data_IF_519210900296
#
_entry.id   IF_519210900296
#
_cell.length_a   1.000
_cell.length_b   1.000
_cell.length_c   1.000
_cell.angle_alpha   90.00
_cell.angle_beta   90.00
_cell.angle_gamma   90.00
#
_symmetry.space_group_name_H-M   'P 1'
#
loop_
_entity.id
_entity.type
_entity.pdbx_description
1 polymer ?
#
# COMPACT_ATOMS: atom_id res chain seq x y z
N UNK A 1 -2.83 -53.37 28.07
CA UNK A 1 -2.40 -53.86 27.00
C UNK A 1 -3.15 -54.08 25.42
N UNK A 2 -2.92 -52.88 25.09
CA UNK A 2 -3.28 -52.46 23.77
C UNK A 2 -2.83 -52.73 22.34
N UNK A 3 -2.89 -53.83 21.41
CA UNK A 3 -2.05 -53.82 20.55
C UNK A 3 -3.10 -53.89 18.82
N UNK A 4 -2.80 -53.24 17.78
CA UNK A 4 -3.07 -52.51 16.87
C UNK A 4 -4.02 -52.48 16.38
N UNK A 5 -4.30 -51.45 16.01
CA UNK A 5 -5.07 -50.50 14.75
C UNK A 5 -4.64 -51.40 13.48
N UNK A 6 -5.30 -51.93 12.65
CA UNK A 6 -4.95 -52.32 11.65
C UNK A 6 -5.19 -51.56 10.59
N UNK A 7 -4.08 -51.00 9.73
CA UNK A 7 -3.88 -49.57 8.73
C UNK A 7 -4.45 -50.24 7.77
N UNK A 8 -5.48 -49.13 7.16
CA UNK A 8 -6.58 -49.49 6.19
C UNK A 8 -5.72 -49.76 4.50
N UNK A 9 -4.80 -49.68 4.53
CA UNK A 9 -3.99 -50.04 3.10
C UNK A 9 -4.66 -50.89 2.49
N UNK A 10 -5.08 -50.70 1.23
CA UNK A 10 -5.11 -51.15 0.32
C UNK A 10 -4.46 -52.85 0.33
N UNK A 11 -4.98 -53.79 -0.01
CA UNK A 11 -4.44 -55.02 -0.65
C UNK A 11 -3.57 -54.87 -1.79
N UNK A 12 -3.28 -55.86 -2.59
CA UNK A 12 -2.19 -55.98 -3.69
C UNK A 12 -3.27 -55.74 -4.67
N UNK A 13 -4.64 -56.28 -5.01
CA UNK A 13 -6.00 -56.76 -5.32
C UNK A 13 -6.41 -55.34 -5.77
N UNK A 14 -6.87 -54.67 -4.51
CA UNK A 14 -7.37 -53.62 -4.50
C UNK A 14 -6.44 -52.47 -5.67
N UNK A 15 -4.86 -52.35 -4.95
CA UNK A 15 -4.17 -51.50 -5.95
C UNK A 15 -4.56 -51.97 -7.75
N UNK A 16 -4.16 -53.36 -7.46
CA UNK A 16 -4.69 -53.69 -9.43
C UNK A 16 -5.90 -53.18 -10.08
N UNK A 17 -7.04 -53.50 -9.34
CA UNK A 17 -8.38 -53.30 -9.79
C UNK A 17 -8.14 -51.83 -10.07
N UNK A 18 -8.08 -50.54 -8.66
CA UNK A 18 -7.55 -49.21 -9.04
C UNK A 18 -7.07 -48.42 -10.21
N UNK A 19 -5.89 -49.49 -10.82
CA UNK A 19 -5.10 -49.87 -11.89
C UNK A 19 -5.88 -49.33 -12.89
N UNK A 20 -6.42 -50.79 -12.97
CA UNK A 20 -7.41 -51.15 -14.33
C UNK A 20 -8.05 -50.41 -14.77
N UNK A 21 -8.68 -49.50 -13.55
CA UNK A 21 -9.93 -48.43 -13.92
C UNK A 21 -9.05 -46.95 -14.17
N UNK A 22 -7.94 -46.50 -13.15
CA UNK A 22 -7.34 -45.40 -13.97
C UNK A 22 -7.02 -45.51 -15.42
N UNK A 23 -6.36 -46.76 -15.96
CA UNK A 23 -5.92 -47.10 -17.40
C UNK A 23 -7.19 -47.26 -18.37
N UNK A 24 -8.44 -47.57 -18.01
CA UNK A 24 -9.77 -47.46 -18.87
C UNK A 24 -10.00 -46.13 -18.74
N UNK A 25 -9.99 -45.67 -18.06
CA UNK A 25 -10.38 -44.31 -18.11
C UNK A 25 -9.15 -43.00 -18.66
N UNK A 26 -8.02 -42.78 -18.54
CA UNK A 26 -7.25 -42.73 -19.20
C UNK A 26 -6.63 -42.69 -20.94
N UNK A 27 -7.70 -43.82 -21.19
CA UNK A 27 -7.41 -44.26 -22.72
C UNK A 27 -8.62 -43.40 -23.69
N UNK A 28 -9.90 -43.24 -22.80
CA UNK A 28 -11.10 -42.19 -23.20
C UNK A 28 -10.43 -41.01 -23.24
N UNK A 29 -9.79 -40.61 -21.51
CA UNK A 29 -10.29 -38.77 -21.42
C UNK A 29 -9.21 -38.45 -22.37
N UNK A 30 -9.57 -36.94 -22.69
CA UNK A 30 -8.40 -36.20 -23.46
C UNK A 30 -7.64 -35.63 -22.42
N UNK A 31 -6.37 -35.37 -23.14
CA UNK A 31 -5.08 -34.95 -22.53
C UNK A 31 -5.48 -33.53 -21.34
N UNK A 32 -6.75 -33.00 -21.70
CA UNK A 32 -6.62 -31.95 -20.67
C UNK A 32 -6.84 -32.22 -19.40
N UNK A 33 -8.32 -33.27 -19.86
CA UNK A 33 -8.98 -34.08 -18.58
C UNK A 33 -7.74 -34.80 -17.49
N UNK A 34 -6.85 -35.61 -18.42
CA UNK A 34 -5.86 -36.53 -17.78
C UNK A 34 -4.77 -35.16 -16.75
N UNK A 35 -4.51 -34.57 -17.24
CA UNK A 35 -3.74 -33.30 -16.63
C UNK A 35 -4.16 -32.53 -15.80
N UNK A 36 -5.94 -32.66 -15.11
CA UNK A 36 -6.70 -31.64 -14.54
C UNK A 36 -6.52 -32.96 -13.27
N UNK A 37 -6.36 -34.14 -13.40
CA UNK A 37 -6.52 -35.16 -12.44
C UNK A 37 -5.11 -35.39 -11.66
N UNK A 38 -4.13 -36.19 -12.35
CA UNK A 38 -2.82 -36.04 -12.13
C UNK A 38 -2.19 -36.22 -13.32
N UNK A 39 -1.38 -35.16 -13.92
CA UNK A 39 -0.78 -35.41 -15.08
C UNK A 39 0.35 -37.31 -15.02
N UNK A 40 0.70 -37.60 -14.12
CA UNK A 40 1.21 -39.06 -13.89
C UNK A 40 0.62 -40.12 -14.14
N UNK A 41 -0.62 -39.71 -14.66
CA UNK A 41 -1.94 -40.46 -14.99
C UNK A 41 -1.37 -41.08 -16.29
N UNK A 42 -0.94 -39.82 -17.44
CA UNK A 42 -0.29 -40.99 -18.56
C UNK A 42 0.45 -41.54 -18.68
N UNK A 43 1.26 -41.71 -17.41
CA UNK A 43 2.91 -43.05 -17.35
C UNK A 43 1.59 -43.86 -17.31
N UNK A 44 0.78 -44.73 -16.95
CA UNK A 44 -0.39 -45.31 -17.14
C UNK A 44 -0.49 -46.30 -18.33
N UNK A 45 -0.20 -45.74 -19.25
CA UNK A 45 -1.18 -46.20 -21.04
C UNK A 45 0.03 -47.21 -21.61
N UNK A 46 -0.74 -48.26 -22.22
CA UNK A 46 0.45 -48.90 -22.95
C UNK A 46 1.06 -48.25 -24.21
N UNK A 47 2.15 -48.50 -24.43
CA UNK A 47 2.96 -47.54 -25.54
C UNK A 47 3.64 -46.60 -24.99
N UNK A 48 3.89 -46.27 -24.24
CA UNK A 48 4.44 -44.99 -23.79
C UNK A 48 5.80 -45.39 -22.73
N UNK A 49 6.80 -45.25 -23.25
CA UNK A 49 8.43 -45.69 -22.96
C UNK A 49 8.50 -45.28 -21.60
N UNK A 50 8.65 -46.06 -20.85
CA UNK A 50 9.12 -45.68 -19.09
C UNK A 50 10.19 -44.61 -19.37
N UNK A 51 9.65 -43.16 -19.62
CA UNK A 51 10.97 -42.41 -19.47
C UNK A 51 11.04 -42.24 -17.91
N UNK A 52 12.05 -42.87 -17.40
CA UNK A 52 12.48 -42.56 -15.49
C UNK A 52 12.41 -40.79 -16.09
N UNK A 53 11.67 -40.44 -15.26
CA UNK A 53 12.02 -38.55 -14.77
C UNK A 53 13.43 -38.28 -15.00
N UNK A 54 13.34 -37.45 -16.14
CA UNK A 54 15.13 -37.82 -16.60
C UNK A 54 15.79 -37.15 -15.21
N UNK A 55 17.26 -37.63 -15.27
CA UNK A 55 17.80 -37.35 -14.05
C UNK A 55 18.87 -36.32 -14.38
N UNK A 56 17.47 -35.15 -13.15
CA UNK A 56 17.91 -33.67 -13.89
C UNK A 56 19.55 -33.09 -12.99
N UNK A 57 20.24 -32.63 -13.62
CA UNK A 57 21.36 -31.93 -13.13
C UNK A 57 20.77 -30.77 -12.24
N UNK A 58 21.88 -31.09 -11.31
CA UNK A 58 21.61 -30.30 -9.75
C UNK A 58 22.56 -28.95 -9.71
N UNK A 59 23.84 -29.14 -10.98
CA UNK A 59 24.21 -27.94 -10.95
C UNK A 59 23.78 -26.80 -11.53
N UNK A 60 23.89 -25.68 -11.80
CA UNK A 60 23.79 -24.54 -12.35
C UNK A 60 24.56 -24.19 -13.77
N UNK A 61 24.06 -24.64 -14.73
CA UNK A 61 24.73 -24.29 -16.25
C UNK A 61 25.16 -22.77 -16.28
N UNK A 62 26.57 -22.47 -15.53
CA UNK A 62 26.99 -20.55 -16.03
C UNK A 62 26.78 -20.84 -17.34
N UNK A 63 27.53 -21.27 -18.11
CA UNK A 63 27.80 -21.51 -19.53
C UNK A 63 26.33 -21.12 -20.44
N UNK A 64 25.36 -21.96 -20.07
CA UNK A 64 24.07 -21.60 -20.53
C UNK A 64 23.88 -19.88 -21.18
N UNK A 65 23.61 -20.25 -22.43
CA UNK A 65 23.09 -18.46 -22.77
C UNK A 65 22.12 -19.10 -23.93
N UNK A 66 20.76 -18.69 -23.59
CA UNK A 66 19.45 -18.78 -24.22
C UNK A 66 19.58 -18.20 -25.74
N UNK A 67 19.56 -18.64 -26.61
CA UNK A 67 19.84 -17.89 -27.83
C UNK A 67 18.08 -17.54 -28.29
N UNK A 68 17.73 -16.77 -29.76
CA UNK A 68 16.32 -16.72 -29.71
C UNK A 68 15.62 -17.77 -30.10
N UNK A 69 16.00 -19.23 -30.54
CA UNK A 69 15.45 -20.42 -30.90
C UNK A 69 14.51 -20.83 -29.92
N UNK A 70 15.75 -20.86 -28.73
CA UNK A 70 15.57 -21.53 -27.31
C UNK A 70 14.68 -20.45 -26.68
N UNK A 71 14.43 -19.32 -26.55
CA UNK A 71 13.53 -18.64 -26.01
C UNK A 71 12.13 -18.74 -26.88
N UNK A 72 11.94 -18.66 -28.03
CA UNK A 72 10.96 -19.20 -28.33
C UNK A 72 10.15 -20.42 -28.07
N UNK A 73 10.40 -21.32 -28.03
CA UNK A 73 10.49 -22.25 -27.69
C UNK A 73 10.22 -22.92 -26.02
N UNK A 74 10.62 -21.61 -24.77
CA UNK A 74 10.13 -21.99 -23.78
C UNK A 74 7.82 -21.66 -23.63
N UNK A 75 7.58 -22.03 -22.48
CA UNK A 75 6.52 -22.06 -22.70
C UNK A 75 5.80 -20.95 -22.07
N UNK A 76 4.73 -20.03 -22.53
CA UNK A 76 4.49 -19.10 -22.21
C UNK A 76 2.68 -19.45 -21.56
N UNK A 77 2.69 -20.10 -20.44
CA UNK A 77 1.35 -20.16 -19.85
C UNK A 77 0.46 -19.07 -19.52
N UNK A 78 1.02 -17.73 -19.39
CA UNK A 78 0.62 -16.36 -19.34
C UNK A 78 -0.22 -16.00 -20.29
N UNK A 79 0.36 -16.51 -21.36
CA UNK A 79 -0.69 -16.11 -22.78
C UNK A 79 -1.19 -17.38 -23.23
N UNK A 80 -1.43 -18.09 -22.74
CA UNK A 80 -1.85 -19.78 -22.86
C UNK A 80 -3.47 -19.10 -23.51
N UNK A 81 -4.11 -20.52 -23.49
CA UNK A 81 -5.74 -20.25 -24.17
C UNK A 81 -6.71 -20.44 -22.76
N UNK A 82 -7.73 -19.57 -22.78
CA UNK A 82 -8.79 -19.29 -21.37
C UNK A 82 -8.75 -20.60 -20.90
N UNK A 83 -9.18 -21.46 -21.67
CA UNK A 83 -9.62 -23.12 -21.42
C UNK A 83 -8.30 -23.27 -20.01
N UNK A 84 -7.24 -22.93 -19.30
CA UNK A 84 -6.30 -23.20 -18.46
C UNK A 84 -6.60 -22.04 -17.84
N UNK A 85 -7.69 -21.24 -17.32
CA UNK A 85 -8.37 -20.32 -16.72
C UNK A 85 -9.16 -21.07 -15.40
N UNK A 86 -8.19 -21.51 -13.98
CA UNK A 86 -9.04 -21.90 -13.06
C UNK A 86 -9.93 -20.98 -12.39
N UNK A 87 -11.25 -21.20 -11.96
CA UNK A 87 -12.38 -20.63 -11.00
C UNK A 87 -13.48 -20.46 -11.94
N UNK A 88 -13.74 -18.64 -11.46
CA UNK A 88 -15.08 -18.06 -12.06
C UNK A 88 -14.19 -17.24 -13.19
N UNK A 89 -15.12 -17.40 -14.00
CA UNK A 89 -14.49 -16.05 -15.61
C UNK A 89 -15.21 -14.95 -15.39
N UNK A 90 -14.59 -14.62 -14.70
CA UNK A 90 -14.54 -13.06 -14.12
C UNK A 90 -13.27 -12.04 -14.26
N UNK A 91 -13.30 -10.80 -14.35
CA UNK A 91 -12.51 -10.19 -14.30
C UNK A 91 -11.51 -9.37 -13.28
N UNK A 92 -10.69 -9.30 -13.28
CA UNK A 92 -9.82 -8.90 -12.10
C UNK A 92 -9.69 -7.45 -11.94
N UNK A 93 -10.51 -6.70 -10.91
CA UNK A 93 -10.13 -5.42 -10.64
C UNK A 93 -8.56 -4.54 -10.27
N UNK A 94 -7.68 -5.47 -9.62
CA UNK A 94 -6.29 -5.33 -9.69
C UNK A 94 -5.57 -6.71 -9.69
N UNK A 95 -4.68 -6.45 -10.32
CA UNK A 95 -3.31 -7.78 -10.41
C UNK A 95 -2.14 -6.89 -10.69
N UNK A 96 -1.18 -7.02 -9.80
CA UNK A 96 0.06 -6.38 -10.05
C UNK A 96 1.15 -6.87 -8.89
N UNK A 97 1.94 -5.53 -8.86
CA UNK A 97 2.91 -5.97 -7.88
C UNK A 97 2.64 -5.34 -6.60
N UNK A 98 3.54 -5.30 -5.50
CA UNK A 98 2.67 -4.16 -4.26
C UNK A 98 4.76 -4.50 -3.71
N UNK A 99 5.06 -3.29 -2.99
CA UNK A 99 5.80 -3.55 -2.45
C UNK A 99 7.21 -3.61 -2.73
N UNK A 100 7.69 -3.24 -3.94
CA UNK A 100 8.85 -2.96 -4.25
C UNK A 100 10.09 -1.97 -4.25
N UNK A 101 11.11 -2.06 -3.91
CA UNK A 101 11.62 -0.83 -3.57
C UNK A 101 12.40 -0.22 -4.64
N UNK A 102 12.43 1.24 -4.87
CA UNK A 102 13.28 1.79 -5.71
C UNK A 102 13.97 2.93 -5.14
N UNK A 103 15.05 3.64 -5.11
CA UNK A 103 15.89 4.81 -5.25
C UNK A 103 15.16 5.95 -5.73
N UNK A 104 14.39 7.11 -4.93
CA UNK A 104 13.99 7.87 -6.68
C UNK A 104 14.12 9.44 -5.71
N UNK A 105 14.50 10.52 -7.32
CA UNK A 105 14.64 11.42 -6.69
C UNK A 105 13.43 12.79 -6.21
N UNK A 106 13.17 13.08 -5.56
CA UNK A 106 12.54 14.26 -5.17
C UNK A 106 12.92 15.49 -4.82
N UNK A 107 12.16 16.50 -5.47
CA UNK A 107 12.66 17.73 -5.43
C UNK A 107 11.81 17.96 -3.80
N UNK A 108 12.66 19.21 -3.41
CA UNK A 108 12.18 20.25 -2.42
C UNK A 108 11.65 21.28 -2.85
N UNK A 109 10.37 21.84 -2.01
CA UNK A 109 10.09 23.25 -2.28
C UNK A 109 11.18 24.58 -2.38
N UNK A 110 11.86 25.21 -2.60
CA UNK A 110 12.75 26.34 -2.82
C UNK A 110 11.56 27.49 -1.64
N UNK A 111 12.89 27.61 -0.85
CA UNK A 111 12.44 28.67 0.35
C UNK A 111 12.08 28.21 1.52
N UNK A 112 11.87 27.21 1.42
CA UNK A 112 11.53 26.31 2.92
C UNK A 112 12.23 26.13 4.27
N UNK A 113 12.22 26.05 4.83
CA UNK A 113 13.32 25.01 5.85
C UNK A 113 14.41 24.19 5.35
N UNK A 114 13.64 23.89 4.49
CA UNK A 114 14.34 22.65 3.53
C UNK A 114 15.96 23.26 2.43
N UNK A 115 16.98 22.82 2.88
CA UNK A 115 17.81 23.08 1.86
C UNK A 115 16.90 22.85 0.36
N UNK A 116 17.38 23.98 -0.94
CA UNK A 116 16.63 24.11 -2.23
C UNK A 116 17.69 22.78 -2.65
N UNK A 117 16.95 21.82 -3.53
CA UNK A 117 17.76 20.86 -4.73
C UNK A 117 16.87 19.67 -4.38
N UNK A 118 17.37 18.65 -4.84
CA UNK A 118 16.64 17.07 -4.53
C UNK A 118 16.78 15.68 -3.26
N UNK A 119 16.38 15.39 -3.17
CA UNK A 119 17.03 13.90 -2.06
C UNK A 119 16.18 12.43 -2.16
N UNK A 120 17.34 11.65 -2.96
CA UNK A 120 16.81 10.82 -2.94
C UNK A 120 16.49 9.87 -1.64
N UNK A 121 15.27 9.18 -1.91
CA UNK A 121 14.68 8.16 -0.53
C UNK A 121 14.06 6.59 -1.65
N UNK A 122 14.53 5.40 -0.67
CA UNK A 122 13.67 4.40 0.10
C UNK A 122 12.27 4.73 -0.64
N UNK A 123 11.90 4.39 -2.23
CA UNK A 123 10.57 4.77 -2.40
C UNK A 123 9.85 3.29 -2.28
N UNK A 124 9.17 2.71 -1.72
CA UNK A 124 7.95 1.24 -1.92
C UNK A 124 6.88 1.96 -3.13
N UNK A 125 6.95 0.84 -3.63
CA UNK A 125 5.92 1.16 -5.14
C UNK A 125 5.29 0.03 -5.22
N UNK A 126 4.16 0.41 -5.81
CA UNK A 126 2.80 -0.33 -5.71
C UNK A 126 1.82 -0.19 -7.04
N UNK A 127 1.85 -1.56 -8.40
CA UNK A 127 1.24 -1.18 -9.76
C UNK A 127 0.85 -2.20 -10.21
N UNK A 128 -0.44 -1.64 -10.56
CA UNK A 128 -1.62 -3.01 -10.65
C UNK A 128 -2.69 -2.63 -11.51
N UNK A 129 -3.34 -3.49 -12.39
CA UNK A 129 -3.88 -2.62 -13.47
C UNK A 129 -5.31 -3.76 -13.80
N UNK A 130 -6.60 -3.43 -14.04
CA UNK A 130 -7.55 -4.21 -14.20
C UNK A 130 -6.91 -5.80 -15.42
N UNK A 131 -7.28 -6.75 -15.31
CA UNK A 131 -7.38 -8.13 -16.12
C UNK A 131 -8.77 -8.33 -16.65
N UNK A 132 -8.83 -8.51 -17.97
CA UNK A 132 -10.37 -9.21 -18.78
C UNK A 132 -9.98 -10.81 -18.20
N UNK A 133 -10.94 -11.30 -17.89
CA UNK A 133 -11.56 -12.57 -17.25
C UNK A 133 -11.55 -13.87 -18.85
N UNK A 134 -11.15 -12.99 -20.13
CA UNK A 134 -10.27 -14.18 -20.77
C UNK A 134 -8.79 -14.16 -20.73
N UNK A 135 -8.37 -13.60 -20.21
CA UNK A 135 -6.94 -13.37 -19.87
C UNK A 135 -6.35 -14.35 -18.70
N UNK A 136 -5.40 -14.90 -18.95
CA UNK A 136 -5.08 -16.06 -17.58
C UNK A 136 -4.29 -15.04 -16.77
N UNK A 137 -3.31 -14.55 -17.09
CA UNK A 137 -2.57 -13.71 -16.02
C UNK A 137 -1.71 -12.13 -16.97
N UNK A 138 -0.79 -11.51 -16.12
CA UNK A 138 -0.28 -10.57 -16.33
C UNK A 138 1.49 -10.69 -16.33
N UNK A 139 2.31 -10.31 -17.17
CA UNK A 139 3.78 -10.56 -17.31
C UNK A 139 4.23 -9.75 -16.13
N UNK A 140 4.19 -10.02 -14.76
CA UNK A 140 4.42 -9.58 -13.32
C UNK A 140 6.03 -8.39 -14.08
N UNK A 141 6.95 -9.25 -14.41
CA UNK A 141 8.24 -8.54 -14.67
C UNK A 141 8.39 -7.06 -15.60
N UNK A 142 7.22 -6.97 -16.29
CA UNK A 142 7.13 -5.68 -17.31
C UNK A 142 6.57 -5.07 -16.53
N UNK A 143 6.01 -5.03 -15.69
CA UNK A 143 5.78 -3.54 -14.58
C UNK A 143 6.77 -3.50 -14.06
N UNK A 144 7.46 -4.29 -13.59
CA UNK A 144 9.34 -3.70 -13.23
C UNK A 144 9.95 -2.80 -13.58
N UNK A 145 10.15 -3.66 -15.14
CA UNK A 145 10.53 -3.07 -16.33
C UNK A 145 10.78 -1.67 -16.51
N UNK A 146 9.58 -1.46 -16.71
CA UNK A 146 8.64 0.04 -16.88
C UNK A 146 9.24 1.06 -15.74
N UNK A 147 8.89 0.76 -14.48
CA UNK A 147 9.58 1.73 -13.61
C UNK A 147 10.66 1.44 -13.39
N UNK A 148 11.70 0.70 -13.56
CA UNK A 148 13.31 0.76 -13.88
C UNK A 148 13.90 1.71 -14.91
N UNK A 149 12.98 1.87 -15.91
CA UNK A 149 12.88 2.43 -17.68
C UNK A 149 12.70 3.95 -16.94
N UNK A 150 11.84 4.44 -16.11
CA UNK A 150 11.86 5.48 -15.88
C UNK A 150 12.25 6.16 -14.21
N UNK A 151 12.90 5.18 -13.53
CA UNK A 151 13.24 5.37 -12.68
C UNK A 151 14.55 6.41 -11.86
N UNK A 152 15.28 6.58 -12.84
CA UNK A 152 16.37 7.41 -13.10
C UNK A 152 16.60 8.90 -13.37
N UNK A 153 15.06 8.91 -13.45
CA UNK A 153 14.54 10.19 -14.22
C UNK A 153 14.36 11.16 -13.12
N UNK A 154 14.14 12.41 -13.01
CA UNK A 154 13.89 13.18 -11.55
C UNK A 154 12.30 12.76 -11.50
N UNK A 155 11.97 12.64 -10.59
CA UNK A 155 10.49 12.42 -10.09
C UNK A 155 9.37 13.61 -10.53
N UNK A 156 8.46 13.23 -10.41
CA UNK A 156 7.26 13.95 -11.14
C UNK A 156 6.18 13.00 -11.08
N UNK A 157 4.68 14.15 -11.26
CA UNK A 157 3.56 13.17 -11.55
C UNK A 157 3.61 12.91 -13.03
N UNK A 158 4.49 13.70 -13.69
CA UNK A 158 4.57 13.14 -15.16
C UNK A 158 5.36 12.20 -15.95
N UNK A 159 6.28 11.62 -14.83
CA UNK A 159 7.36 10.24 -14.76
C UNK A 159 6.52 9.26 -14.21
N UNK A 160 5.49 9.50 -13.27
CA UNK A 160 4.77 8.39 -12.59
C UNK A 160 3.14 8.34 -14.15
N UNK A 161 3.13 9.02 -14.60
CA UNK A 161 1.73 9.56 -15.76
C UNK A 161 2.66 8.45 -16.97
N UNK A 162 3.74 8.46 -17.00
CA UNK A 162 4.87 7.94 -18.18
C UNK A 162 4.82 6.18 -18.37
N UNK A 163 5.04 6.69 -16.73
CA UNK A 163 5.43 4.67 -16.42
C UNK A 163 3.68 4.07 -16.29
N UNK A 164 2.90 4.96 -15.93
CA UNK A 164 1.52 4.04 -16.12
C UNK A 164 0.64 4.02 -17.20
N UNK A 165 0.95 4.84 -18.30
CA UNK A 165 1.11 4.68 -19.95
C UNK A 165 1.43 3.64 -20.23
N UNK A 166 3.07 3.67 -19.97
CA UNK A 166 3.66 2.64 -20.62
C UNK A 166 3.57 1.32 -20.04
N UNK A 167 2.91 0.95 -18.75
CA UNK A 167 2.44 -0.34 -18.09
C UNK A 167 0.69 -0.69 -19.08
N UNK A 168 0.36 0.41 -19.37
CA UNK A 168 -1.05 0.10 -19.72
C UNK A 168 -1.12 -0.42 -21.68
N UNK A 169 -0.31 0.08 -22.23
CA UNK A 169 0.14 0.43 -23.58
C UNK A 169 0.90 -1.59 -23.85
N UNK A 170 1.13 -1.96 -22.76
CA UNK A 170 1.78 -3.52 -22.80
C UNK A 170 0.67 -4.62 -22.86
N UNK A 171 -0.60 -3.82 -21.74
CA UNK A 171 -0.97 -5.12 -21.71
C UNK A 171 -2.55 -5.11 -21.76
N UNK A 172 -2.95 -3.80 -23.14
CA UNK A 172 -4.53 -3.82 -23.36
C UNK A 172 -4.98 -3.85 -22.58
N UNK A 173 -4.59 -3.14 -21.11
CA UNK A 173 -5.91 -3.01 -20.07
C UNK A 173 -6.09 -1.21 -20.20
N UNK A 174 -8.12 -1.74 -19.51
CA UNK A 174 -8.09 -0.41 -19.57
C UNK A 174 -8.35 0.66 -18.36
N UNK A 175 -7.63 0.05 -16.79
CA UNK A 175 -7.48 0.48 -15.61
C UNK A 175 -6.35 -0.05 -14.92
N UNK A 176 -5.64 1.35 -14.58
CA UNK A 176 -4.27 1.01 -14.23
C UNK A 176 -4.23 1.77 -12.79
N UNK A 177 -3.04 1.51 -11.75
CA UNK A 177 -3.32 2.03 -10.42
C UNK A 177 -1.49 1.71 -10.21
N UNK A 178 -0.94 3.05 -10.18
CA UNK A 178 0.85 3.27 -8.86
C UNK A 178 0.34 3.68 -7.55
N UNK A 179 1.16 3.46 -6.93
CA UNK A 179 1.53 3.98 -5.95
C UNK A 179 2.65 3.87 -5.31
N UNK A 180 3.05 4.92 -4.79
CA UNK A 180 4.06 5.30 -4.42
C UNK A 180 4.43 5.99 -3.40
N UNK A 181 5.41 4.93 -2.20
CA UNK A 181 5.13 5.25 -0.43
C UNK A 181 6.74 5.64 -0.06
N UNK A 182 6.80 6.50 0.57
CA UNK A 182 8.24 7.25 1.26
C UNK A 182 8.21 8.00 2.70
N UNK A 183 8.78 8.32 3.16
CA UNK A 183 9.13 8.77 4.58
C UNK A 183 9.84 10.04 3.98
N UNK A 184 9.28 10.98 4.15
CA UNK A 184 9.85 13.03 3.68
C UNK A 184 10.54 13.62 4.62
N UNK A 185 11.40 14.08 4.39
CA UNK A 185 12.15 14.57 5.48
C UNK A 185 11.98 16.08 5.31
N UNK A 186 11.83 16.92 6.37
CA UNK A 186 11.85 17.97 6.59
C UNK A 186 12.43 18.91 7.99
N UNK A 187 13.24 19.86 8.10
CA UNK A 187 14.28 20.42 8.87
C UNK A 187 13.05 21.53 9.82
N UNK A 188 12.86 20.53 11.43
CA UNK A 188 11.76 21.82 12.21
C UNK A 188 12.51 22.40 12.78
N UNK A 189 12.33 23.24 13.48
CA UNK A 189 12.84 24.47 14.87
C UNK A 189 11.79 23.63 15.67
N UNK A 190 12.93 23.83 17.44
CA UNK A 190 12.56 23.80 18.34
C UNK A 190 11.32 25.13 19.09
N UNK A 191 10.20 24.71 19.42
CA UNK A 191 9.79 26.20 19.71
C UNK A 191 10.49 26.97 20.68
N UNK A 192 11.45 26.93 21.39
CA UNK A 192 11.71 27.99 21.99
C UNK A 192 13.24 28.10 21.89
N UNK A 193 14.19 27.00 22.17
CA UNK A 193 15.08 26.91 22.18
C UNK A 193 16.15 26.93 21.00
N UNK A 194 15.91 26.91 19.78
CA UNK A 194 16.20 27.51 18.67
C UNK A 194 17.30 25.65 18.06
N UNK A 195 17.14 24.94 18.71
CA UNK A 195 17.36 23.68 18.05
C UNK A 195 16.78 23.22 17.03
N UNK A 196 17.29 22.48 16.24
CA UNK A 196 16.75 22.14 15.25
C UNK A 196 16.98 20.50 14.65
N UNK A 197 15.75 19.46 13.95
CA UNK A 197 15.97 18.35 13.76
C UNK A 197 15.02 18.12 12.51
N UNK A 198 15.19 16.68 12.16
CA UNK A 198 14.62 16.05 10.81
C UNK A 198 13.34 15.66 11.40
N UNK A 199 12.33 15.94 11.02
CA UNK A 199 10.84 15.56 11.02
C UNK A 199 10.73 14.75 9.87
N UNK A 200 10.10 13.49 9.67
CA UNK A 200 9.66 12.48 8.93
C UNK A 200 8.11 12.43 8.75
N UNK A 201 7.31 12.31 7.65
CA UNK A 201 6.22 12.71 6.76
C UNK A 201 6.04 11.64 6.32
N UNK A 202 5.19 10.33 6.54
CA UNK A 202 4.73 9.31 5.47
C UNK A 202 4.35 9.82 4.44
N UNK A 203 4.44 10.11 3.47
CA UNK A 203 3.71 10.27 2.13
C UNK A 203 3.48 9.07 1.35
N UNK A 204 2.64 9.26 0.65
CA UNK A 204 2.01 8.41 -0.48
C UNK A 204 1.41 9.20 -1.58
N UNK A 205 2.19 8.86 -3.03
CA UNK A 205 1.65 9.92 -4.37
C UNK A 205 0.71 8.25 -4.53
N UNK A 206 -0.40 8.75 -5.70
CA UNK A 206 -1.39 7.69 -5.95
C UNK A 206 -1.50 8.74 -7.27
N UNK A 207 -1.47 7.70 -8.83
CA UNK A 207 -2.19 8.06 -9.68
C UNK A 207 -3.13 6.65 -10.06
N UNK A 208 -4.06 7.13 -10.73
CA UNK A 208 -4.80 6.09 -11.45
C UNK A 208 -5.82 6.31 -12.47
N UNK A 209 -5.65 5.16 -13.49
CA UNK A 209 -6.59 5.78 -14.26
C UNK A 209 -8.09 4.51 -14.42
N UNK A 210 -8.96 5.05 -14.01
CA UNK A 210 -9.54 4.46 -14.13
C UNK A 210 -11.39 5.12 -14.88
N UNK A 211 -12.09 3.90 -15.25
CA UNK A 211 -12.87 4.82 -16.64
C UNK A 211 -13.07 5.76 -17.35
N UNK A 212 -11.57 5.66 -17.75
CA UNK A 212 -10.89 6.84 -18.71
C UNK A 212 -10.84 8.33 -17.98
N UNK A 213 -10.54 8.47 -16.54
CA UNK A 213 -10.30 9.37 -15.99
C UNK A 213 -9.01 9.03 -15.27
N UNK A 214 -7.84 10.27 -15.35
CA UNK A 214 -6.81 10.24 -14.49
C UNK A 214 -6.61 10.79 -12.95
N UNK A 215 -6.57 9.86 -12.09
CA UNK A 215 -6.29 10.84 -11.00
C UNK A 215 -4.91 10.82 -10.07
N UNK A 216 -4.82 12.19 -9.99
CA UNK A 216 -3.59 12.37 -9.48
C UNK A 216 -3.84 13.05 -8.00
N UNK A 217 -3.08 11.97 -6.91
CA UNK A 217 -3.33 12.06 -5.29
C UNK A 217 -2.45 11.83 -4.59
N UNK A 218 -2.58 12.95 -3.40
CA UNK A 218 -1.53 13.02 -2.33
C UNK A 218 -1.76 12.12 -1.33
N UNK A 219 -1.38 11.59 -0.30
CA UNK A 219 -1.65 11.13 0.95
C UNK A 219 -0.80 11.64 2.09
N UNK A 220 -0.64 12.17 2.76
CA UNK A 220 0.02 12.72 3.81
C UNK A 220 -0.60 11.77 5.28
N UNK A 221 0.28 11.22 5.77
CA UNK A 221 0.15 10.82 7.59
C UNK A 221 0.62 11.84 8.16
N UNK A 222 0.08 12.66 9.38
CA UNK A 222 0.49 13.84 9.92
C UNK A 222 0.26 13.62 11.60
N UNK A 223 1.15 13.43 12.46
CA UNK A 223 1.18 12.76 13.53
C UNK A 223 1.29 14.03 14.36
N UNK A 224 0.67 14.23 15.36
CA UNK A 224 0.33 15.22 16.25
C UNK A 224 -0.13 14.88 17.45
N UNK A 225 0.19 16.01 19.20
CA UNK A 225 -0.54 15.73 19.85
C UNK A 225 -2.08 16.07 20.24
N UNK A 226 -3.18 15.33 20.83
CA UNK A 226 -4.35 15.94 20.83
C UNK A 226 -4.25 15.84 22.16
N UNK A 227 -4.87 17.03 23.02
CA UNK A 227 -5.56 17.08 24.45
C UNK A 227 -7.08 17.03 24.28
N UNK A 228 -7.79 16.26 24.94
CA UNK A 228 -9.27 16.29 25.33
C UNK A 228 -9.59 17.37 26.06
N UNK A 229 -10.35 18.41 25.45
CA UNK A 229 -11.52 19.48 25.91
C UNK A 229 -11.80 19.13 27.45
N UNK A 230 -12.88 17.88 27.52
CA UNK A 230 -13.37 17.60 28.16
C UNK A 230 -12.54 17.34 29.34
N UNK A 231 -11.07 16.67 28.99
CA UNK A 231 -10.53 15.89 30.21
C UNK A 231 -10.06 17.81 30.74
N UNK A 232 -9.20 18.59 29.77
CA UNK A 232 -8.86 19.70 30.57
C UNK A 232 -9.57 20.50 31.29
N UNK A 233 -11.09 20.53 30.89
CA UNK A 233 -11.75 21.21 31.70
C UNK A 233 -12.09 20.77 32.95
N UNK A 234 -12.43 19.09 32.97
CA UNK A 234 -12.37 18.45 34.29
C UNK A 234 -10.93 18.25 35.35
N UNK A 235 -10.12 18.55 34.43
CA UNK A 235 -8.88 18.97 35.34
C UNK A 235 -8.57 20.20 35.88
N UNK A 236 -9.19 21.10 35.56
CA UNK A 236 -9.21 22.92 35.80
C UNK A 236 -10.43 23.06 37.00
N UNK A 237 -11.79 22.34 36.82
CA UNK A 237 -12.53 21.56 38.06
C UNK A 237 -11.85 21.06 39.31
N UNK A 238 -11.50 20.38 38.88
CA UNK A 238 -10.76 19.77 40.17
C UNK A 238 -9.96 20.52 40.74
N UNK A 239 -8.70 21.75 39.94
CA UNK A 239 -7.93 22.21 40.67
C UNK A 239 -8.59 23.27 41.52
N UNK A 240 -9.97 24.01 40.59
CA UNK A 240 -10.26 24.88 41.18
C UNK A 240 -10.73 24.96 42.43
N UNK A 241 -12.13 23.87 42.54
CA UNK A 241 -12.63 23.51 43.50
C UNK A 241 -12.62 22.60 44.60
N UNK A 242 -11.69 21.82 44.07
CA UNK A 242 -11.12 20.77 44.99
C UNK A 242 -9.69 20.44 45.65
N UNK A 243 -8.37 21.93 44.88
CA UNK A 243 -7.44 22.08 45.26
C UNK A 243 -6.81 21.37 44.96
N UNK A 244 -7.02 20.03 44.00
CA UNK A 244 -6.18 18.57 43.70
C UNK A 244 -5.80 19.05 42.22
N UNK A 245 -4.55 18.56 42.53
CA UNK A 245 -3.76 18.27 40.92
C UNK A 245 -4.24 17.55 40.02
N UNK A 246 -4.17 18.24 38.61
CA UNK A 246 -5.12 17.03 38.25
C UNK A 246 -4.51 17.10 36.62
N UNK A 247 -4.37 16.40 35.77
CA UNK A 247 -3.79 16.59 34.70
C UNK A 247 -4.88 15.66 33.42
N UNK A 248 -4.62 16.38 32.61
CA UNK A 248 -5.52 16.54 31.22
C UNK A 248 -5.07 15.34 30.82
N UNK A 249 -5.32 14.35 30.00
CA UNK A 249 -5.08 13.88 29.46
C UNK A 249 -4.67 13.90 27.58
N UNK A 250 -3.65 13.42 27.26
CA UNK A 250 -3.32 14.16 25.52
C UNK A 250 -2.64 12.86 25.17
N UNK A 251 -2.71 12.84 23.43
CA UNK A 251 -2.24 11.55 23.46
C UNK A 251 -1.23 11.76 21.86
N UNK A 252 -0.46 10.92 21.37
CA UNK A 252 -0.12 10.76 19.89
C UNK A 252 -1.32 11.24 19.11
N UNK A 253 -1.60 11.01 17.87
CA UNK A 253 -2.97 10.97 17.25
C UNK A 253 -2.39 11.32 15.75
N UNK A 254 -3.38 10.81 14.84
CA UNK A 254 -2.45 10.65 13.22
C UNK A 254 -3.64 10.90 12.49
N UNK A 255 -3.55 11.91 11.47
CA UNK A 255 -4.61 12.60 11.11
C UNK A 255 -3.93 12.13 9.30
N UNK A 256 -4.32 11.09 8.57
CA UNK A 256 -4.09 11.21 7.29
C UNK A 256 -5.29 12.34 6.56
N UNK A 257 -4.28 12.91 5.42
CA UNK A 257 -5.55 13.62 4.64
C UNK A 257 -4.81 13.22 3.22
N UNK A 258 -6.02 13.17 2.38
CA UNK A 258 -5.43 12.43 1.06
C UNK A 258 -6.61 13.33 0.05
N UNK A 259 -5.71 13.68 -1.02
CA UNK A 259 -6.12 14.88 -1.74
C UNK A 259 -5.81 14.80 -3.53
N UNK A 260 -7.11 15.20 -4.10
CA UNK A 260 -6.89 15.34 -5.61
C UNK A 260 -6.36 15.93 -5.93
N UNK A 261 -5.22 16.28 -6.79
CA UNK A 261 -4.40 17.67 -7.28
C UNK A 261 -5.17 17.70 -8.50
N UNK A 262 -5.44 19.56 -8.21
CA UNK A 262 -6.30 20.07 -9.46
C UNK A 262 -5.01 20.11 -10.48
N UNK A 263 -5.26 20.20 -11.92
CA UNK A 263 -4.72 20.97 -12.66
C UNK A 263 -3.92 22.15 -12.29
N UNK A 264 -2.72 22.65 -12.54
CA UNK A 264 -2.15 23.83 -12.82
C UNK A 264 -0.76 24.23 -11.99
N UNK A 265 -0.78 24.79 -11.60
CA UNK A 265 0.81 25.26 -10.61
C UNK A 265 0.81 23.91 -9.81
N UNK A 266 2.08 23.41 -9.01
CA UNK A 266 2.41 22.27 -8.10
C UNK A 266 1.89 22.56 -6.70
N UNK A 267 1.61 21.09 -6.52
CA UNK A 267 1.15 21.17 -4.99
C UNK A 267 2.32 20.29 -4.49
N UNK A 268 2.85 21.35 -3.88
CA UNK A 268 4.07 21.02 -2.62
C UNK A 268 4.03 19.92 -1.43
N UNK A 269 4.68 19.18 -1.50
CA UNK A 269 4.48 17.61 0.37
C UNK A 269 4.32 19.02 1.50
N UNK A 270 5.31 20.02 1.04
CA UNK A 270 5.03 21.33 2.38
C UNK A 270 4.20 21.86 2.18
N UNK A 271 3.60 22.23 1.09
CA UNK A 271 2.02 23.30 1.34
C UNK A 271 0.92 22.54 2.08
N UNK A 272 1.08 20.99 2.03
CA UNK A 272 0.18 20.23 2.83
C UNK A 272 0.23 20.23 4.46
N UNK A 273 1.86 19.83 4.87
CA UNK A 273 2.39 19.85 5.79
C UNK A 273 1.84 21.15 6.53
N UNK A 274 2.03 22.53 5.75
CA UNK A 274 2.07 24.03 6.25
C UNK A 274 0.40 23.99 6.76
N UNK A 275 -0.48 23.19 6.00
CA UNK A 275 -1.86 23.52 6.18
C UNK A 275 -2.15 22.97 6.95
N UNK A 276 -1.41 21.65 7.23
CA UNK A 276 -1.79 20.72 8.48
C UNK A 276 -1.59 21.03 10.21
N UNK A 277 -0.40 21.67 9.99
CA UNK A 277 0.58 22.43 10.96
C UNK A 277 -0.52 23.97 11.30
N UNK A 278 -0.88 24.56 10.52
CA UNK A 278 -1.71 25.53 10.81
C UNK A 278 -3.07 25.19 11.46
N UNK A 279 -4.00 24.24 10.90
CA UNK A 279 -4.66 23.35 11.17
C UNK A 279 -4.86 22.83 12.87
N UNK A 280 -3.63 22.49 12.92
CA UNK A 280 -3.62 21.62 14.32
C UNK A 280 -1.62 21.90 14.63
N UNK A 281 -1.75 23.24 15.66
CA UNK A 281 -0.47 23.48 15.57
C UNK A 281 0.55 22.33 16.54
N UNK A 282 -0.15 21.43 17.28
CA UNK A 282 0.77 20.40 18.30
C UNK A 282 1.25 19.22 17.18
N UNK A 283 2.02 19.40 16.61
CA UNK A 283 2.96 18.75 16.08
C UNK A 283 4.11 18.12 16.75
N UNK A 284 4.35 16.74 16.51
CA UNK A 284 5.82 15.89 17.60
C UNK A 284 6.70 16.66 17.81
N UNK A 285 7.39 17.17 18.54
CA UNK A 285 8.81 17.82 18.58
C UNK A 285 9.80 17.13 18.31
N UNK A 286 11.04 17.60 17.34
CA UNK A 286 12.06 16.12 17.12
C UNK A 286 13.20 16.14 18.41
N UNK A 287 12.96 17.61 18.63
CA UNK A 287 14.80 18.11 19.42
C UNK A 287 13.91 18.86 20.55
N UNK A 288 14.24 18.72 22.01
CA UNK A 288 13.64 19.35 22.70
C UNK A 288 14.60 19.87 23.82
N UNK A 289 14.55 21.21 24.24
CA UNK A 289 15.05 21.03 25.96
C UNK A 289 14.02 21.30 26.96
N UNK A 290 14.16 21.51 28.29
CA UNK A 290 12.86 22.49 29.07
C UNK A 290 12.15 22.89 29.21
N UNK A 291 12.85 23.71 28.23
CA UNK A 291 12.13 25.11 27.77
C UNK A 291 11.04 25.00 26.40
N UNK A 292 11.63 24.24 25.65
CA UNK A 292 10.60 23.58 24.66
C UNK A 292 9.26 22.06 25.21
N UNK A 293 9.57 21.54 26.35
CA UNK A 293 8.82 20.96 26.78
C UNK A 293 7.31 21.93 27.29
N UNK A 294 7.77 22.28 28.19
CA UNK A 294 7.40 23.51 28.79
C UNK A 294 6.53 24.22 27.55
N UNK A 295 7.26 24.75 26.75
CA UNK A 295 6.18 25.90 25.57
C UNK A 295 5.60 24.71 24.81
N UNK A 296 5.57 23.14 24.84
CA UNK A 296 4.62 22.08 24.06
C UNK A 296 3.30 22.04 24.88
N UNK A 297 3.71 21.58 26.58
CA UNK A 297 2.48 21.79 27.23
C UNK A 297 1.37 22.71 27.21
N UNK A 298 1.97 23.91 27.20
CA UNK A 298 1.24 25.13 26.88
C UNK A 298 0.38 24.88 25.72
N UNK A 299 1.31 24.54 24.45
CA UNK A 299 0.68 24.59 23.39
C UNK A 299 -0.57 23.68 22.96
N UNK A 300 -0.07 22.72 24.03
CA UNK A 300 -1.57 21.95 23.97
C UNK A 300 -2.72 22.14 24.67
N UNK A 301 -2.25 22.80 26.02
CA UNK A 301 -3.07 23.47 26.53
C UNK A 301 -4.17 24.38 26.08
N UNK A 302 -3.36 25.05 25.00
CA UNK A 302 -4.17 26.57 24.71
C UNK A 302 -5.12 25.82 23.28
N UNK A 303 -4.80 24.53 22.60
CA UNK A 303 -5.31 23.95 21.38
C UNK A 303 -6.25 22.60 21.87
N UNK A 304 -6.68 22.55 23.00
CA UNK A 304 -7.53 21.48 23.14
C UNK A 304 -8.47 20.98 21.65
N UNK A 305 -8.34 19.53 21.72
CA UNK A 305 -9.23 19.01 20.46
C UNK A 305 -9.96 18.34 20.29
N UNK A 306 -11.22 17.75 19.91
CA UNK A 306 -12.20 16.13 19.41
C UNK A 306 -12.02 15.84 18.69
N UNK A 307 -11.75 14.60 17.85
CA UNK A 307 -10.85 13.66 16.91
C UNK A 307 -12.45 14.39 15.46
N UNK A 308 -13.38 14.70 16.14
CA UNK A 308 -14.47 15.73 14.83
C UNK A 308 -14.03 17.03 14.64
N UNK A 309 -13.65 17.88 15.13
CA UNK A 309 -12.71 18.98 15.18
C UNK A 309 -11.83 18.93 14.37
N UNK A 310 -11.25 17.82 14.66
CA UNK A 310 -9.71 17.90 14.09
C UNK A 310 -10.27 17.69 12.63
N UNK A 311 -10.96 16.71 12.27
CA UNK A 311 -10.87 16.32 10.64
C UNK A 311 -11.77 17.91 10.17
N UNK A 312 -12.35 18.66 10.90
CA UNK A 312 -12.89 20.13 10.14
C UNK A 312 -11.98 20.96 10.45
N UNK A 313 -11.31 20.87 11.30
CA UNK A 313 -10.13 22.40 10.85
C UNK A 313 -9.49 21.62 9.72
N UNK A 314 -8.71 20.73 9.31
CA UNK A 314 -8.10 20.32 8.73
C UNK A 314 -8.53 20.70 7.12
N UNK A 315 -10.03 20.00 7.34
CA UNK A 315 -10.86 20.08 5.97
C UNK A 315 -10.97 21.91 5.55
N UNK A 316 -11.40 22.35 6.41
CA UNK A 316 -11.33 24.45 6.40
C UNK A 316 -9.73 24.51 5.72
N UNK A 317 -8.12 23.85 6.05
CA UNK A 317 -7.44 24.62 5.65
C UNK A 317 -7.00 24.03 4.20
N UNK A 318 -7.68 22.32 3.54
CA UNK A 318 -8.03 22.13 2.13
C UNK A 318 -9.47 22.90 1.51
N UNK A 319 -10.47 23.17 1.89
CA UNK A 319 -10.71 23.96 1.02
C UNK A 319 -10.68 25.25 0.59
N UNK A 320 -10.03 25.66 1.24
CA UNK A 320 -9.67 27.28 1.19
C UNK A 320 -7.54 26.91 -0.17
N UNK A 321 -7.39 26.08 0.06
CA UNK A 321 -6.37 25.48 -0.79
C UNK A 321 -7.13 25.55 -2.52
N UNK A 322 -6.48 26.04 -3.30
CA UNK A 322 -7.38 26.27 -4.81
C UNK A 322 -6.47 24.95 -5.92
N UNK A 323 -5.59 24.17 -5.14
CA UNK A 323 -4.86 23.25 -6.22
C UNK A 323 -5.53 22.36 -5.43
N UNK A 324 -6.34 21.90 -4.55
CA UNK A 324 -6.87 21.16 -4.00
C UNK A 324 -8.18 21.08 -4.44
N UNK A 325 -8.49 19.39 -4.88
CA UNK A 325 -9.67 18.96 -5.79
C UNK A 325 -10.32 18.55 -4.51
N UNK A 326 -11.07 17.02 -4.63
CA UNK A 326 -12.06 16.48 -3.72
C UNK A 326 -10.73 15.61 -2.78
N UNK A 327 -11.37 15.75 -1.28
CA UNK A 327 -10.07 15.21 -0.34
C UNK A 327 -11.18 14.54 0.34
N UNK A 328 -10.31 13.44 1.33
CA UNK A 328 -10.62 13.15 2.54
C UNK A 328 -9.69 13.27 3.89
N UNK A 329 -10.05 13.48 4.88
CA UNK A 329 -9.55 13.83 6.26
C UNK A 329 -9.44 12.32 6.98
N UNK A 330 -9.14 11.80 7.35
CA UNK A 330 -9.26 10.80 8.52
C UNK A 330 -8.56 10.88 10.03
N UNK A 331 -9.48 10.97 10.88
CA UNK A 331 -8.47 11.00 12.42
C UNK A 331 -8.40 9.93 13.13
N UNK A 332 -7.42 9.51 13.89
CA UNK A 332 -7.20 8.27 15.21
C UNK A 332 -6.65 8.86 15.73
N UNK A 333 -7.44 9.52 17.09
CA UNK A 333 -7.10 9.93 18.54
C UNK A 333 -6.50 8.82 19.68
N UNK A 334 -5.40 8.20 19.77
CA UNK A 334 -4.83 7.02 20.15
C UNK A 334 -5.45 7.45 21.94
N UNK A 335 -5.93 7.09 22.81
CA UNK A 335 -7.15 7.54 23.59
C UNK A 335 -6.09 6.90 24.93
N UNK A 336 -5.28 7.24 25.39
CA UNK A 336 -4.51 7.34 26.28
C UNK A 336 -5.51 6.61 27.54
N UNK A 337 -6.56 6.87 27.83
CA UNK A 337 -7.91 6.55 29.04
C UNK A 337 -8.68 5.20 28.72
N UNK A 338 -8.43 5.44 27.35
CA UNK A 338 -9.17 3.92 26.77
C UNK A 338 -8.37 2.35 26.18
N UNK A 339 -9.29 1.55 25.94
CA UNK A 339 -8.48 0.48 25.34
C UNK A 339 -8.86 0.47 23.73
N UNK A 340 -9.05 1.57 23.11
CA UNK A 340 -9.53 1.69 21.81
C UNK A 340 -8.88 3.20 21.44
N UNK A 341 -9.08 3.44 20.09
CA UNK A 341 -9.00 5.21 19.52
C UNK A 341 -10.32 5.36 19.07
N UNK A 342 -10.71 6.61 19.32
CA UNK A 342 -11.68 8.13 18.70
C UNK A 342 -11.38 8.00 17.52
N UNK A 343 -11.85 7.92 16.60
CA UNK A 343 -11.88 7.92 14.92
C UNK A 343 -13.01 8.80 14.26
N UNK A 344 -12.65 9.75 13.33
CA UNK A 344 -13.29 10.28 12.39
C UNK A 344 -13.24 10.56 11.00
N UNK A 345 -13.57 10.22 10.03
CA UNK A 345 -13.52 10.61 8.77
C UNK A 345 -14.38 11.76 8.05
N UNK A 346 -14.19 12.43 7.56
CA UNK A 346 -14.65 13.83 6.77
C UNK A 346 -14.10 13.58 5.03
N UNK A 347 -15.35 13.12 4.21
CA UNK A 347 -14.59 12.97 2.72
C UNK A 347 -15.51 14.47 2.35
N UNK A 348 -15.28 15.31 1.30
CA UNK A 348 -15.98 15.92 0.47
C UNK A 348 -15.23 15.78 -1.47
N UNK A 349 -16.58 15.89 -2.00
CA UNK A 349 -16.44 15.00 -3.46
C UNK A 349 -16.75 13.32 -3.44
N UNK A 350 -17.05 13.13 -4.05
CA UNK A 350 -16.96 11.84 -5.02
C UNK A 350 -15.59 10.75 -4.93
N UNK A 351 -14.53 11.35 -5.16
CA UNK A 351 -13.41 10.78 -5.59
C UNK A 351 -13.14 9.54 -4.21
N UNK A 352 -12.90 10.36 -3.25
CA UNK A 352 -12.65 9.21 -1.87
C UNK A 352 -13.63 8.70 -0.90
N UNK A 353 -14.88 9.34 -1.64
CA UNK A 353 -16.17 8.75 -1.13
C UNK A 353 -15.97 6.89 -0.94
N UNK A 354 -16.67 6.37 0.29
CA UNK A 354 -16.45 5.07 -0.15
C UNK A 354 -17.66 4.18 0.73
N UNK A 355 -18.74 3.41 0.37
CA UNK A 355 -19.83 3.40 0.84
C UNK A 355 -19.48 1.82 1.78
N UNK A 356 -18.20 1.53 1.79
CA UNK A 356 -17.58 0.37 2.73
C UNK A 356 -16.38 0.80 3.16
N UNK A 357 -16.10 0.58 4.90
CA UNK A 357 -14.59 1.06 4.73
C UNK A 357 -14.13 -0.31 5.25
N UNK A 358 -12.32 -0.65 4.71
CA UNK A 358 -12.03 -2.00 4.90
C UNK A 358 -11.91 -2.45 6.17
N UNK A 359 -12.22 -3.32 7.39
CA UNK A 359 -12.17 -3.60 8.55
C UNK A 359 -10.85 -3.41 9.35
N UNK A 360 -9.75 -3.01 8.65
CA UNK A 360 -8.57 -2.51 8.95
C UNK A 360 -8.00 -1.11 9.14
N UNK A 361 -8.97 -0.30 8.03
CA UNK A 361 -8.69 1.10 7.59
C UNK A 361 -7.76 1.75 8.47
N UNK A 362 -8.81 1.74 9.96
CA UNK A 362 -8.38 2.42 11.14
C UNK A 362 -6.74 1.85 11.69
N UNK A 363 -7.06 0.71 11.43
CA UNK A 363 -5.48 -0.14 12.15
C UNK A 363 -4.11 0.48 11.39
N UNK A 364 -4.32 1.03 10.20
CA UNK A 364 -3.42 1.89 9.21
C UNK A 364 -3.05 3.22 9.91
N UNK A 365 -3.43 3.82 10.42
CA UNK A 365 -3.53 5.05 11.38
C UNK A 365 -2.88 5.35 12.85
N UNK A 366 -1.68 4.22 12.80
CA UNK A 366 -0.67 4.59 13.43
C UNK A 366 1.09 4.80 13.47
N UNK A 367 1.21 5.65 14.24
CA UNK A 367 2.48 6.02 13.72
C UNK A 367 3.32 4.84 14.00
N UNK A 368 3.99 4.01 13.13
CA UNK A 368 4.92 3.06 13.49
C UNK A 368 6.54 3.71 13.56
N UNK A 369 6.70 3.36 15.34
CA UNK A 369 8.28 4.49 15.36
C UNK A 369 9.44 3.94 14.45
#
# INVERSE_FOLDING_TARGET
MKMHERSNSPDTEAAKAALATLRDWALRADPVEIARLDPAIARLLPGHALSNYPDLVRSYDTGFQPDAAYKDGMPDLQNGPASLITGAHAPIAHVGISNFRLPIRYRLRPGTDNPAGEVTLETSVTGTVSLDAEKKGINMSRIIRSFYGHAEREFSFEVMAAALDGYKDHLDSFDARLMMRFSYPVRVESLRSGLSGWQYYDIALEMADQGGRRLKAIHLDYVYSSTCPCSLELSEHARRDRGRLATPHSQRSVARISVAVEPGAPLWFEDLIDIARAAVPTETQVMVKREDEQAFAELNAAHPIFVEDAVRVFAAGLLAEPRVGDFRVVASHQESLHSHDAVAVLTEGPTFAAASLDPRFFASLVHSG
#
